data_IF_038754605734
#
_entry.id   IF_038754605734
#
_cell.length_a   1.000
_cell.length_b   1.000
_cell.length_c   1.000
_cell.angle_alpha   90.00
_cell.angle_beta   90.00
_cell.angle_gamma   90.00
#
_symmetry.space_group_name_H-M   'P 1'
#
loop_
_entity.id
_entity.type
_entity.pdbx_description
1 polymer ?
#
# COMPACT_ATOMS: atom_id res chain seq x y z
N UNK A 1 -10.28 -13.95 12.47
CA UNK A 1 -10.55 -13.51 11.16
C UNK A 1 -10.86 -13.34 9.92
N UNK A 2 -11.05 -13.88 8.77
CA UNK A 2 -10.13 -13.46 7.35
C UNK A 2 -10.67 -11.76 7.49
N UNK A 3 -9.92 -11.32 6.27
CA UNK A 3 -10.03 -9.80 6.07
C UNK A 3 -11.33 -9.40 4.54
N UNK A 4 -12.64 -8.66 5.63
CA UNK A 4 -14.02 -8.04 4.77
C UNK A 4 -12.92 -7.23 3.19
N UNK A 5 -13.47 -7.48 2.32
CA UNK A 5 -13.13 -6.77 0.91
C UNK A 5 -13.23 -5.20 1.32
N UNK A 6 -14.00 -4.59 2.22
CA UNK A 6 -13.03 -2.95 2.56
C UNK A 6 -11.96 -2.83 3.23
N UNK A 7 -11.95 -3.97 4.04
CA UNK A 7 -10.72 -4.35 4.71
C UNK A 7 -9.50 -4.52 3.95
N UNK A 8 -9.13 -4.90 2.73
CA UNK A 8 -8.54 -5.12 1.75
C UNK A 8 -8.45 -6.49 1.52
N UNK A 9 -8.91 -7.21 1.62
CA UNK A 9 -8.97 -8.67 1.53
C UNK A 9 -8.84 -9.08 0.01
N UNK A 10 -7.88 -9.93 -0.74
CA UNK A 10 -7.64 -10.87 0.65
C UNK A 10 -6.11 -10.88 1.33
N UNK A 11 -5.42 -9.14 1.07
CA UNK A 11 -4.09 -9.57 1.34
C UNK A 11 -4.28 -7.63 1.52
N UNK A 12 -3.53 -7.41 2.70
CA UNK A 12 -3.32 -6.09 2.85
C UNK A 12 -1.68 -5.87 3.42
N UNK A 13 -1.11 -4.37 3.25
CA UNK A 13 0.28 -4.16 3.87
C UNK A 13 0.05 -3.34 5.28
N UNK A 14 0.49 -3.99 6.32
CA UNK A 14 -0.04 -2.69 7.14
C UNK A 14 1.46 -2.39 8.21
N UNK A 15 2.01 -0.84 7.99
CA UNK A 15 3.02 -0.71 9.00
C UNK A 15 2.53 -0.52 10.49
N UNK A 16 2.79 -1.17 11.39
CA UNK A 16 2.39 -1.01 12.79
C UNK A 16 2.87 0.44 13.49
N UNK A 17 2.20 1.28 13.58
CA UNK A 17 3.12 2.56 14.54
C UNK A 17 2.78 4.03 13.37
N UNK A 18 2.88 3.31 12.03
CA UNK A 18 2.71 4.52 11.19
C UNK A 18 1.49 4.85 10.50
N UNK A 19 1.15 6.07 9.65
CA UNK A 19 -0.36 6.57 9.45
C UNK A 19 -0.92 5.84 8.39
N UNK A 20 -2.00 5.55 8.29
CA UNK A 20 -3.09 4.92 7.35
C UNK A 20 -2.78 5.22 6.07
N UNK A 21 -1.86 5.96 5.40
CA UNK A 21 -1.81 6.22 3.96
C UNK A 21 -0.73 5.31 3.56
N UNK A 22 -0.04 4.60 4.52
CA UNK A 22 0.79 3.62 4.22
C UNK A 22 0.41 2.14 4.11
N UNK A 23 -0.90 1.91 4.44
CA UNK A 23 -1.68 1.09 4.49
C UNK A 23 -2.00 0.30 3.17
N UNK A 24 -1.59 -0.37 2.40
CA UNK A 24 -2.15 -0.60 0.88
C UNK A 24 -3.25 -1.64 1.47
N UNK A 25 -3.85 -1.56 0.63
CA UNK A 25 -4.90 -2.07 0.13
C UNK A 25 -5.38 -3.29 -0.61
N UNK A 26 -5.78 -4.42 -0.55
CA UNK A 26 -6.01 -5.17 -2.03
C UNK A 26 -4.60 -5.40 -2.73
N UNK A 27 -3.70 -5.86 -2.12
CA UNK A 27 -2.28 -6.48 -2.40
C UNK A 27 -1.97 -7.06 -3.41
N UNK A 28 -1.58 -7.16 -4.44
CA UNK A 28 -1.04 -7.66 -5.47
C UNK A 28 0.33 -7.88 -5.59
N UNK A 29 1.58 -7.49 -5.28
CA UNK A 29 2.93 -7.44 -6.00
C UNK A 29 3.52 -6.33 -4.67
N UNK A 30 4.58 -7.29 -4.28
CA UNK A 30 5.66 -6.53 -3.59
C UNK A 30 7.29 -6.37 -4.67
N UNK A 31 7.76 -5.49 -4.31
CA UNK A 31 9.04 -5.10 -5.03
C UNK A 31 10.07 -4.80 -4.05
N UNK A 32 11.35 -5.46 -3.89
CA UNK A 32 12.21 -4.79 -3.06
C UNK A 32 13.27 -4.45 -3.56
N UNK A 33 13.93 -3.32 -3.37
CA UNK A 33 14.83 -2.73 -3.72
C UNK A 33 15.73 -2.08 -2.99
N UNK A 34 17.08 -2.14 -3.55
CA UNK A 34 18.30 -1.84 -2.84
C UNK A 34 18.74 -0.16 -2.40
N UNK A 35 18.36 0.53 -3.19
CA UNK A 35 18.02 1.78 -3.29
C UNK A 35 16.52 2.38 -2.83
N UNK A 36 16.81 3.61 -2.39
CA UNK A 36 15.11 4.36 -2.20
C UNK A 36 15.12 4.93 -3.77
N UNK A 37 13.66 4.74 -4.38
CA UNK A 37 12.99 5.80 -5.61
C UNK A 37 12.25 6.79 -4.93
N UNK A 38 12.39 7.94 -5.12
CA UNK A 38 11.54 9.21 -5.03
C UNK A 38 10.70 9.13 -5.73
N UNK A 39 10.90 8.49 -7.21
CA UNK A 39 8.85 8.63 -8.06
C UNK A 39 8.08 7.80 -7.55
N UNK A 40 8.67 6.40 -7.18
CA UNK A 40 7.81 5.50 -6.06
C UNK A 40 7.08 5.91 -5.29
N UNK A 41 7.72 6.71 -4.17
CA UNK A 41 7.25 7.31 -3.46
C UNK A 41 6.07 8.28 -3.81
N UNK A 42 6.57 9.11 -4.41
CA UNK A 42 5.61 10.06 -4.97
C UNK A 42 4.13 9.03 -5.91
N UNK A 43 4.09 8.53 -6.70
CA UNK A 43 3.44 7.42 -7.01
C UNK A 43 2.67 6.76 -6.30
N UNK A 44 3.06 6.06 -5.06
CA UNK A 44 2.09 5.76 -4.04
C UNK A 44 1.38 6.80 -3.00
N UNK A 45 1.66 8.10 -3.46
CA UNK A 45 1.16 9.30 -2.74
C UNK A 45 -0.47 9.86 -3.76
N UNK A 46 0.06 9.68 -5.06
CA UNK A 46 -0.80 10.48 -6.41
C UNK A 46 -1.73 9.32 -6.87
N UNK A 47 -1.79 7.90 -6.36
CA UNK A 47 -2.33 6.81 -7.14
C UNK A 47 -3.54 7.07 -6.88
N UNK A 48 -4.35 7.55 -5.85
CA UNK A 48 -6.01 7.76 -5.38
C UNK A 48 -6.25 8.81 -6.54
N UNK A 49 -5.24 9.63 -7.28
CA UNK A 49 -6.19 10.69 -7.57
C UNK A 49 -6.21 10.71 -9.00
N UNK A 50 -6.21 9.49 -9.99
CA UNK A 50 -6.28 9.52 -11.02
C UNK A 50 -7.65 8.08 -11.19
N UNK A 51 -8.88 8.65 -10.54
CA UNK A 51 -9.88 7.93 -11.14
C UNK A 51 -10.51 8.70 -12.38
#
# INVERSE_FOLDING_TARGET
EALSHGHGAPARLVVPGERGFIWVKWLVAIELRDTPDPGQLLAINVSGFGG
#
